data_IF_196413288069
#
_entry.id   IF_196413288069
#
_cell.length_a   1.000
_cell.length_b   1.000
_cell.length_c   1.000
_cell.angle_alpha   90.00
_cell.angle_beta   90.00
_cell.angle_gamma   90.00
#
_symmetry.space_group_name_H-M   'P 1'
#
loop_
_entity.id
_entity.type
_entity.pdbx_description
1 polymer ?
#
# COMPACT_ATOMS: atom_id res chain seq x y z
N UNK A 1 -11.02 -13.24 50.15
CA UNK A 1 -11.57 -13.66 49.09
C UNK A 1 -10.59 -13.70 48.05
N UNK A 2 -9.84 -13.84 46.91
CA UNK A 2 -8.77 -13.37 45.96
C UNK A 2 -9.95 -13.57 44.97
N UNK A 3 -10.04 -12.60 44.35
CA UNK A 3 -10.35 -12.17 42.98
C UNK A 3 -9.02 -12.05 41.80
N UNK A 4 -8.53 -13.12 41.63
CA UNK A 4 -7.82 -13.47 40.40
C UNK A 4 -8.69 -12.99 38.89
N UNK A 5 -8.13 -11.78 38.93
CA UNK A 5 -7.91 -11.35 37.44
C UNK A 5 -7.57 -12.38 36.28
N UNK A 6 -8.44 -13.38 35.81
CA UNK A 6 -7.66 -14.45 34.58
C UNK A 6 -7.41 -13.58 33.20
N UNK A 7 -5.83 -13.58 33.06
CA UNK A 7 -5.13 -12.69 31.85
C UNK A 7 -5.81 -13.59 30.99
N UNK A 8 -6.72 -13.40 29.90
CA UNK A 8 -7.05 -14.08 28.54
C UNK A 8 -5.71 -12.90 27.97
N UNK A 9 -4.59 -14.14 27.74
CA UNK A 9 -3.65 -14.14 27.15
C UNK A 9 -4.02 -14.91 25.74
N UNK A 10 -4.20 -14.45 24.56
CA UNK A 10 -4.50 -14.92 22.99
C UNK A 10 -5.49 -14.21 22.38
N UNK A 11 -6.81 -14.18 22.83
CA UNK A 11 -7.83 -13.98 21.59
C UNK A 11 -7.78 -12.35 21.06
N UNK A 12 -7.48 -11.64 22.31
CA UNK A 12 -6.96 -10.15 21.80
C UNK A 12 -6.07 -9.71 21.37
N UNK A 13 -5.59 -10.53 20.82
CA UNK A 13 -3.95 -9.70 19.72
C UNK A 13 -3.57 -10.48 18.83
N UNK A 14 -4.62 -11.14 18.26
CA UNK A 14 -5.23 -10.82 16.93
C UNK A 14 -5.19 -9.70 16.01
N UNK A 15 -5.97 -8.67 17.16
CA UNK A 15 -5.97 -7.40 16.23
C UNK A 15 -5.41 -6.05 17.40
N UNK A 16 -4.28 -6.89 18.29
CA UNK A 16 -3.06 -5.55 19.02
C UNK A 16 -2.33 -4.59 18.07
N UNK A 17 -2.00 -3.88 18.66
CA UNK A 17 -0.82 -3.08 18.58
C UNK A 17 0.09 -3.97 17.89
N UNK A 18 1.29 -4.38 16.53
CA UNK A 18 1.83 -5.00 16.49
C UNK A 18 3.68 -4.51 17.06
N UNK A 19 4.15 -5.50 17.16
CA UNK A 19 5.16 -5.69 18.16
C UNK A 19 6.43 -4.90 17.17
N UNK A 20 7.55 -4.02 17.39
CA UNK A 20 8.11 -2.99 16.77
C UNK A 20 9.43 -4.10 16.07
N UNK A 21 9.43 -5.31 16.02
CA UNK A 21 10.23 -6.15 14.86
C UNK A 21 9.08 -6.07 13.17
N UNK A 22 7.73 -5.94 13.35
CA UNK A 22 6.82 -5.92 12.06
C UNK A 22 7.76 -4.95 11.14
N UNK A 23 7.48 -5.16 9.77
CA UNK A 23 8.23 -4.05 9.00
C UNK A 23 7.09 -3.05 9.08
N UNK A 24 7.60 -1.94 9.45
CA UNK A 24 6.46 -0.69 9.65
C UNK A 24 5.16 -0.49 8.59
N UNK A 25 5.60 -0.98 7.46
CA UNK A 25 4.53 -1.33 6.26
C UNK A 25 2.95 -2.41 6.63
N UNK A 26 3.77 -3.51 7.45
CA UNK A 26 3.15 -4.39 8.23
C UNK A 26 1.92 -3.57 9.14
N UNK A 27 2.65 -3.02 9.82
CA UNK A 27 1.95 -2.27 11.10
C UNK A 27 1.08 -1.36 10.45
N UNK A 28 0.88 -0.35 9.17
CA UNK A 28 0.37 0.50 8.99
C UNK A 28 -1.03 -0.57 7.66
N UNK A 29 -0.75 -1.42 7.60
CA UNK A 29 -1.60 -2.19 6.45
C UNK A 29 -3.15 -3.00 7.44
N UNK A 30 -2.37 -3.33 9.07
CA UNK A 30 -2.90 -4.02 9.85
C UNK A 30 -4.08 -3.38 10.67
N UNK A 31 -3.54 -2.00 11.17
CA UNK A 31 -4.16 -0.74 11.64
C UNK A 31 -5.36 -0.61 10.40
N UNK A 32 -5.01 -0.18 9.36
CA UNK A 32 -6.17 -0.26 8.15
C UNK A 32 -6.99 -0.78 8.20
N UNK A 33 -6.43 -2.58 8.01
CA UNK A 33 -7.70 -3.65 7.74
C UNK A 33 -8.33 -3.95 8.82
N UNK A 34 -7.92 -3.46 10.33
CA UNK A 34 -8.96 -3.64 11.77
C UNK A 34 -9.80 -2.30 11.66
N UNK A 35 -9.13 -1.08 11.14
CA UNK A 35 -10.15 -0.37 11.01
C UNK A 35 -11.35 -0.61 9.87
N UNK A 36 -11.16 -0.92 8.94
CA UNK A 36 -12.39 -0.80 8.04
C UNK A 36 -13.27 -2.22 8.34
N UNK A 37 -12.60 -3.04 9.42
CA UNK A 37 -13.53 -3.97 10.24
C UNK A 37 -13.99 -3.77 11.11
N UNK A 38 -13.81 -2.93 11.94
CA UNK A 38 -14.17 -2.60 13.26
C UNK A 38 -14.78 -0.76 13.51
N UNK A 39 -15.36 -0.63 11.51
CA UNK A 39 -15.63 0.96 11.18
C UNK A 39 -17.08 0.97 12.31
N UNK A 40 -18.00 -0.13 11.61
CA UNK A 40 -19.41 0.37 13.21
C UNK A 40 -18.88 0.67 14.28
N UNK A 41 -17.94 -0.13 15.00
CA UNK A 41 -17.95 -0.17 16.39
C UNK A 41 -16.81 0.88 16.24
N UNK A 42 -16.02 1.75 15.55
CA UNK A 42 -15.40 3.14 15.77
C UNK A 42 -16.67 4.11 15.66
N UNK A 43 -17.52 4.25 15.00
CA UNK A 43 -18.68 5.59 14.65
C UNK A 43 -19.68 5.01 15.69
N UNK A 44 -19.79 3.69 16.11
CA UNK A 44 -20.74 3.92 17.55
C UNK A 44 -19.90 4.76 18.58
N UNK A 45 -18.93 4.19 19.16
CA UNK A 45 -18.44 4.85 20.10
C UNK A 45 -17.73 6.33 19.76
N UNK A 46 -17.59 6.78 18.48
CA UNK A 46 -17.40 7.98 18.52
C UNK A 46 -18.90 8.87 18.44
N UNK A 47 -19.94 8.03 18.24
CA UNK A 47 -21.77 8.36 18.69
C UNK A 47 -21.86 8.79 20.09
N UNK A 48 -21.07 7.74 20.88
CA UNK A 48 -21.50 7.62 22.15
C UNK A 48 -20.66 8.50 23.42
N UNK A 49 -19.36 8.91 23.10
CA UNK A 49 -18.55 9.98 23.28
C UNK A 49 -19.14 11.28 23.06
N UNK A 50 -20.15 11.56 21.97
CA UNK A 50 -20.89 12.40 21.63
C UNK A 50 -21.23 13.37 22.73
N UNK A 51 -21.76 11.99 24.17
CA UNK A 51 -22.39 12.65 25.38
C UNK A 51 -21.94 13.58 26.18
N UNK A 52 -20.38 13.79 26.08
CA UNK A 52 -19.40 14.08 27.24
C UNK A 52 -18.00 14.92 26.69
N UNK A 53 -18.25 15.17 25.49
CA UNK A 53 -16.64 15.96 25.31
C UNK A 53 -17.63 17.59 24.64
N UNK A 54 -16.44 19.06 24.12
CA UNK A 54 -17.06 19.70 23.80
C UNK A 54 -17.39 19.63 21.84
N UNK A 55 -18.50 20.20 21.91
CA UNK A 55 -19.64 19.49 20.57
C UNK A 55 -18.79 20.03 19.37
N UNK A 56 -17.42 20.95 19.52
CA UNK A 56 -16.60 21.70 17.90
C UNK A 56 -16.03 20.63 17.27
N UNK A 57 -15.46 19.75 18.25
CA UNK A 57 -13.82 18.73 17.94
C UNK A 57 -14.75 17.30 17.67
N UNK A 58 -15.43 17.30 17.74
CA UNK A 58 -16.28 15.92 17.68
C UNK A 58 -17.26 16.05 16.31
N UNK A 59 -17.92 16.85 16.10
CA UNK A 59 -18.66 16.74 15.00
C UNK A 59 -17.56 16.93 13.49
N UNK A 60 -16.52 17.45 13.82
CA UNK A 60 -14.88 17.75 12.98
C UNK A 60 -14.20 15.92 13.20
N UNK A 61 -14.32 15.45 14.09
CA UNK A 61 -13.92 14.01 13.89
C UNK A 61 -14.57 12.96 13.05
N UNK A 62 -15.75 12.82 13.63
CA UNK A 62 -17.04 12.08 12.88
C UNK A 62 -16.97 12.43 11.43
N UNK A 63 -17.42 13.41 11.21
CA UNK A 63 -17.65 14.16 9.75
C UNK A 63 -16.08 14.12 9.09
N UNK A 64 -14.98 13.79 9.59
CA UNK A 64 -13.84 13.14 9.01
C UNK A 64 -13.75 11.89 8.30
N UNK A 65 -13.90 10.80 9.20
CA UNK A 65 -13.48 9.61 8.87
C UNK A 65 -14.88 9.14 8.28
N UNK A 66 -16.19 10.25 8.11
CA UNK A 66 -17.41 9.26 7.59
C UNK A 66 -17.30 10.35 6.07
N UNK A 67 -16.51 10.87 5.42
CA UNK A 67 -16.20 11.97 4.26
C UNK A 67 -16.08 10.51 3.01
N UNK A 68 -16.72 10.64 2.29
CA UNK A 68 -16.43 9.67 1.25
C UNK A 68 -15.11 9.69 0.47
N UNK A 69 -14.15 11.01 0.74
CA UNK A 69 -12.82 10.87 0.43
C UNK A 69 -12.65 9.86 1.15
N UNK A 70 -12.43 10.20 2.35
CA UNK A 70 -11.61 9.21 3.74
C UNK A 70 -11.87 7.82 2.93
N UNK A 71 -12.95 7.57 2.96
CA UNK A 71 -13.37 6.24 2.60
C UNK A 71 -12.84 5.44 1.36
N UNK A 72 -12.61 6.64 0.46
CA UNK A 72 -11.92 6.01 -0.98
C UNK A 72 -10.51 6.15 -0.55
N UNK A 73 -9.87 6.95 0.24
CA UNK A 73 -8.16 6.72 0.05
C UNK A 73 -7.87 5.76 1.52
N UNK A 74 -8.88 5.24 2.49
CA UNK A 74 -8.61 4.23 3.03
C UNK A 74 -8.82 2.70 2.37
N UNK A 75 -9.47 2.62 1.21
CA UNK A 75 -9.88 1.59 0.70
C UNK A 75 -8.46 1.09 -0.39
N UNK A 76 -8.10 2.42 -1.03
CA UNK A 76 -7.13 2.84 -2.07
C UNK A 76 -5.39 2.28 -0.75
N UNK A 77 -5.11 3.05 -0.42
CA UNK A 77 -4.21 2.91 1.05
C UNK A 77 -4.33 0.96 1.41
N UNK A 78 -5.24 0.23 1.59
CA UNK A 78 -5.05 -0.80 1.88
C UNK A 78 -4.70 -1.57 0.85
N UNK A 79 -5.67 -1.25 -0.62
CA UNK A 79 -5.00 -2.49 -1.79
C UNK A 79 -3.24 -2.08 -1.88
N UNK A 80 -2.82 -0.77 -1.86
CA UNK A 80 -1.43 -0.41 -2.15
C UNK A 80 -0.75 -1.05 -1.10
N UNK A 81 -1.35 -1.31 0.07
CA UNK A 81 -0.35 -1.47 1.53
C UNK A 81 -0.04 -2.69 1.41
N UNK A 82 -1.04 -3.77 0.81
CA UNK A 82 -1.07 -4.92 1.16
C UNK A 82 0.05 -5.54 0.33
N UNK A 83 -0.50 -5.11 -1.02
CA UNK A 83 0.75 -5.52 -2.18
C UNK A 83 2.29 -5.33 -1.79
N UNK A 84 2.50 -4.02 -1.30
CA UNK A 84 4.13 -3.47 -0.84
C UNK A 84 4.28 -4.27 0.38
N UNK A 85 3.36 -4.39 1.32
CA UNK A 85 3.98 -5.65 2.28
C UNK A 85 4.12 -7.22 1.77
N UNK A 86 3.07 -7.61 0.79
CA UNK A 86 3.73 -8.87 0.37
C UNK A 86 4.77 -8.92 -0.23
N UNK A 87 5.05 -7.76 -0.96
CA UNK A 87 6.84 -7.46 -1.70
C UNK A 87 8.01 -7.86 -0.91
N UNK A 88 7.56 -6.57 0.59
CA UNK A 88 8.14 -6.85 1.90
C UNK A 88 8.67 -8.04 2.08
N UNK A 89 7.84 -9.05 2.34
CA UNK A 89 7.92 -9.81 2.87
C UNK A 89 8.42 -11.00 2.17
N UNK A 90 8.68 -10.93 0.94
CA UNK A 90 9.00 -12.31 -0.14
C UNK A 90 10.41 -11.55 -0.45
N UNK A 91 10.80 -10.25 -0.32
CA UNK A 91 12.37 -9.62 0.04
C UNK A 91 13.21 -9.56 1.15
N UNK A 92 12.22 -9.87 2.21
CA UNK A 92 12.76 -10.35 3.23
C UNK A 92 13.35 -11.60 4.29
N UNK A 93 12.72 -12.77 2.81
CA UNK A 93 12.71 -14.13 3.70
C UNK A 93 13.92 -14.52 3.42
N UNK A 94 14.79 -15.12 4.43
CA UNK A 94 15.90 -15.28 4.18
C UNK A 94 16.20 -16.08 3.49
N UNK A 95 15.90 -17.22 2.72
CA UNK A 95 15.79 -18.23 2.38
C UNK A 95 15.55 -17.56 0.49
N UNK A 96 14.79 -16.60 0.31
CA UNK A 96 14.93 -16.22 -0.94
C UNK A 96 15.81 -15.74 -1.86
N UNK A 97 15.45 -16.66 -2.91
CA UNK A 97 16.74 -16.67 -3.84
C UNK A 97 16.33 -15.36 -5.01
N UNK A 98 17.84 -14.60 -5.06
CA UNK A 98 17.49 -13.58 -6.08
C UNK A 98 16.40 -13.67 -7.39
N UNK A 99 16.47 -14.83 -8.24
CA UNK A 99 15.78 -14.66 -9.65
C UNK A 99 14.07 -14.64 -9.08
N UNK A 100 13.90 -15.26 -7.95
CA UNK A 100 12.26 -15.65 -7.71
C UNK A 100 11.94 -14.11 -6.88
N UNK A 101 12.92 -13.63 -6.01
CA UNK A 101 12.54 -12.31 -5.95
C UNK A 101 12.01 -10.94 -6.83
N UNK A 102 13.25 -11.39 -7.80
CA UNK A 102 12.84 -10.08 -9.53
C UNK A 102 11.65 -10.47 -9.90
N UNK A 103 11.38 -12.29 -9.79
CA UNK A 103 10.47 -12.69 -10.53
C UNK A 103 8.77 -11.58 -9.76
N UNK A 104 8.94 -11.68 -8.48
CA UNK A 104 7.64 -11.70 -7.70
C UNK A 104 7.44 -10.36 -7.83
N UNK A 105 8.86 -9.03 -7.50
CA UNK A 105 8.66 -7.52 -7.77
C UNK A 105 8.36 -7.45 -8.89
N UNK A 106 8.60 -7.96 -10.16
CA UNK A 106 7.54 -8.00 -11.44
C UNK A 106 6.39 -8.24 -11.64
N UNK A 107 6.10 -9.04 -11.04
CA UNK A 107 4.59 -9.62 -10.42
C UNK A 107 3.76 -8.56 -9.85
N UNK A 108 4.26 -7.81 -8.57
CA UNK A 108 3.92 -6.69 -8.11
C UNK A 108 3.65 -5.42 -8.57
N UNK A 109 4.73 -5.18 -9.36
CA UNK A 109 4.59 -4.03 -10.23
C UNK A 109 3.63 -3.79 -11.65
N UNK A 110 3.40 -5.52 -12.02
CA UNK A 110 2.43 -5.44 -13.44
C UNK A 110 1.03 -5.21 -12.52
N UNK A 111 0.90 -6.18 -11.42
CA UNK A 111 -0.65 -6.08 -10.64
C UNK A 111 -0.76 -4.45 -10.40
N UNK A 112 0.58 -3.89 -9.35
CA UNK A 112 -0.20 -2.40 -9.58
C UNK A 112 -0.53 -1.23 -10.39
N UNK A 113 0.20 -2.09 -11.55
CA UNK A 113 0.27 -1.50 -12.68
C UNK A 113 -1.62 -1.18 -13.42
N UNK A 114 -1.94 -3.13 -13.67
CA UNK A 114 -3.40 -3.23 -13.69
C UNK A 114 -4.50 -2.44 -12.80
N UNK A 115 -4.04 -2.54 -11.52
CA UNK A 115 -4.80 -1.63 -10.68
C UNK A 115 -5.04 0.04 -11.47
N UNK A 116 -4.02 0.77 -11.22
CA UNK A 116 -4.24 1.99 -11.71
C UNK A 116 -4.86 2.17 -13.76
N UNK A 117 -4.51 1.08 -14.51
CA UNK A 117 -5.09 1.54 -15.35
C UNK A 117 -6.49 0.73 -15.51
N UNK A 118 -7.04 -0.06 -15.32
CA UNK A 118 -7.98 -0.53 -15.20
C UNK A 118 -9.03 -0.94 -14.18
N UNK A 119 -8.51 -1.05 -12.88
CA UNK A 119 -9.52 -0.99 -11.55
C UNK A 119 -10.13 -0.10 -10.93
N UNK A 120 -10.09 1.25 -11.55
CA UNK A 120 -11.06 2.37 -11.42
C UNK A 120 -12.05 2.40 -10.65
N UNK A 121 -13.10 1.68 -11.79
CA UNK A 121 -14.21 1.56 -11.26
C UNK A 121 -14.85 0.14 -10.70
N UNK A 122 -13.98 -0.62 -10.27
CA UNK A 122 -13.82 -1.87 -9.49
C UNK A 122 -13.56 -1.22 -7.77
N UNK A 123 -12.84 -0.39 -7.69
CA UNK A 123 -12.36 0.20 -6.75
C UNK A 123 -13.76 1.27 -6.03
N UNK A 124 -14.48 2.04 -6.87
CA UNK A 124 -15.72 2.68 -6.96
C UNK A 124 -16.52 2.07 -6.44
N UNK A 125 -16.75 1.04 -7.03
CA UNK A 125 -17.99 -0.07 -6.74
C UNK A 125 -17.46 -0.50 -4.89
N UNK A 126 -16.93 -1.14 -5.16
CA UNK A 126 -16.25 -1.14 -3.57
C UNK A 126 -16.55 -0.25 -2.19
N UNK A 127 -15.84 1.22 -2.90
CA UNK A 127 -16.14 2.17 -2.16
C UNK A 127 -17.28 2.43 -1.74
N UNK A 128 -18.75 2.32 -2.71
CA UNK A 128 -19.79 2.94 -2.98
C UNK A 128 -20.71 2.23 -2.08
N UNK A 129 -20.18 0.77 -2.35
CA UNK A 129 -20.84 -0.39 -1.63
C UNK A 129 -20.32 -0.40 0.25
N UNK A 130 -19.29 0.47 0.33
CA UNK A 130 -18.78 0.20 1.88
C UNK A 130 -19.77 1.71 2.79
N UNK A 131 -19.63 2.49 1.62
CA UNK A 131 -20.52 3.85 1.88
C UNK A 131 -21.92 3.66 2.43
N UNK A 132 -22.34 2.84 1.31
CA UNK A 132 -24.05 2.46 1.50
C UNK A 132 -24.38 1.60 2.87
N UNK A 133 -23.49 0.84 3.04
CA UNK A 133 -23.66 -0.22 4.41
C UNK A 133 -23.66 0.21 5.47
N UNK A 134 -22.88 1.98 5.30
CA UNK A 134 -23.08 2.36 6.51
C UNK A 134 -23.30 3.40 6.77
N UNK A 135 -24.24 3.93 5.89
CA UNK A 135 -25.23 5.12 5.54
C UNK A 135 -23.97 6.34 5.50
N UNK A 136 -23.56 6.59 4.65
CA UNK A 136 -22.46 7.05 4.62
C UNK A 136 -22.85 7.69 3.02
N UNK A 137 -23.12 9.49 3.12
CA UNK A 137 -23.59 10.16 1.81
C UNK A 137 -22.05 10.45 0.85
N UNK A 138 -22.28 9.68 -0.26
CA UNK A 138 -21.73 9.57 -1.62
C UNK A 138 -21.97 11.04 -1.98
N UNK A 139 -20.64 11.52 -2.34
CA UNK A 139 -20.97 12.76 -2.86
C UNK A 139 -20.72 12.90 -4.73
N UNK A 140 -21.48 13.83 -5.35
CA UNK A 140 -22.38 13.65 -6.72
C UNK A 140 -21.15 13.82 -6.89
N UNK A 141 -20.51 12.75 -8.43
CA UNK A 141 -19.28 12.75 -8.91
C UNK A 141 -18.86 13.74 -10.03
N UNK A 142 -19.94 14.30 -10.16
CA UNK A 142 -20.21 15.53 -11.60
C UNK A 142 -20.42 16.98 -10.97
N UNK A 143 -20.28 17.10 -9.57
CA UNK A 143 -20.48 18.07 -9.07
C UNK A 143 -18.76 18.64 -9.12
N UNK A 144 -18.66 20.11 -9.20
CA UNK A 144 -17.00 20.82 -8.80
C UNK A 144 -16.29 20.36 -7.48
N UNK A 145 -15.22 19.73 -7.53
CA UNK A 145 -14.65 20.06 -6.52
C UNK A 145 -14.55 21.15 -5.77
N UNK A 146 -14.80 21.00 -4.16
CA UNK A 146 -14.55 22.70 -3.70
C UNK A 146 -13.47 22.24 -2.57
N UNK A 147 -11.91 23.12 -3.02
CA UNK A 147 -10.57 22.75 -2.00
C UNK A 147 -10.96 23.36 -0.72
N UNK A 148 -11.70 22.63 0.19
CA UNK A 148 -11.19 23.29 1.89
C UNK A 148 -11.53 24.74 1.68
N UNK A 149 -10.79 25.49 2.80
CA UNK A 149 -11.09 26.51 3.52
C UNK A 149 -11.62 27.53 2.54
N UNK A 150 -11.37 27.32 0.99
CA UNK A 150 -11.32 28.82 0.12
C UNK A 150 -12.84 28.36 -0.65
N UNK A 151 -14.06 28.70 -0.10
CA UNK A 151 -15.36 28.76 -0.37
C UNK A 151 -15.33 29.21 -1.88
N UNK A 152 -14.07 30.87 -2.47
CA UNK A 152 -14.38 31.96 -2.97
C UNK A 152 -13.43 31.44 -4.19
N UNK A 153 -13.00 29.72 -4.40
CA UNK A 153 -12.45 29.25 -5.59
C UNK A 153 -13.30 27.88 -6.03
N UNK A 154 -14.67 27.91 -6.96
CA UNK A 154 -14.78 26.81 -7.60
C UNK A 154 -13.63 26.33 -8.03
N UNK A 155 -13.42 24.95 -8.25
CA UNK A 155 -12.76 24.15 -8.92
C UNK A 155 -12.85 24.12 -10.27
N UNK A 156 -12.60 24.01 -11.54
CA UNK A 156 -12.77 23.99 -12.83
C UNK A 156 -12.76 22.43 -13.20
N UNK A 157 -12.62 21.47 -11.78
CA UNK A 157 -13.09 19.80 -12.47
C UNK A 157 -13.70 19.32 -11.20
N UNK A 158 -14.36 18.21 -11.58
CA UNK A 158 -15.17 17.52 -11.40
C UNK A 158 -14.40 16.57 -10.34
N UNK A 159 -15.74 16.12 -9.15
CA UNK A 159 -15.19 15.20 -7.99
C UNK A 159 -14.53 13.81 -8.44
N UNK A 160 -15.33 13.46 -9.08
CA UNK A 160 -14.73 12.53 -9.83
C UNK A 160 -12.96 12.53 -10.52
N UNK A 161 -12.93 13.19 -11.37
CA UNK A 161 -11.79 14.13 -11.98
C UNK A 161 -10.86 13.71 -10.75
N UNK A 162 -11.44 14.59 -9.45
CA UNK A 162 -9.90 14.85 -8.44
C UNK A 162 -9.63 13.78 -7.91
N UNK A 163 -11.01 12.53 -7.51
CA UNK A 163 -10.29 11.56 -6.89
C UNK A 163 -9.61 10.57 -7.61
N UNK A 164 -9.65 10.55 -8.80
CA UNK A 164 -9.28 9.69 -9.95
C UNK A 164 -7.63 10.14 -10.28
N UNK A 165 -7.56 11.45 -10.54
CA UNK A 165 -6.55 12.42 -11.41
C UNK A 165 -5.26 12.34 -10.12
N UNK A 166 -5.92 13.45 -8.84
CA UNK A 166 -5.54 13.72 -7.66
C UNK A 166 -4.96 12.58 -6.57
N UNK A 167 -5.75 11.83 -6.27
CA UNK A 167 -5.55 10.77 -5.46
C UNK A 167 -5.34 9.40 -5.68
N UNK A 168 -6.35 9.02 -6.73
CA UNK A 168 -5.75 7.36 -7.05
C UNK A 168 -4.63 7.28 -8.01
N UNK A 169 -4.67 7.92 -9.05
CA UNK A 169 -3.22 7.85 -9.72
C UNK A 169 -1.74 8.23 -8.61
N UNK A 170 -2.43 9.36 -8.00
CA UNK A 170 -1.28 9.63 -7.48
C UNK A 170 -0.36 8.68 -6.13
N UNK A 171 -1.32 8.09 -5.44
CA UNK A 171 -1.24 7.39 -5.12
C UNK A 171 -0.74 5.61 -5.03
N UNK A 172 -1.09 5.47 -6.84
CA UNK A 172 -0.13 4.40 -6.98
C UNK A 172 0.52 4.32 -7.76
N UNK A 173 0.71 5.87 -8.02
CA UNK A 173 2.33 5.96 -9.01
C UNK A 173 3.60 6.10 -8.40
N UNK A 174 3.21 6.47 -6.79
CA UNK A 174 4.26 6.67 -5.74
C UNK A 174 4.99 5.10 -5.47
N UNK A 175 4.35 4.13 -5.15
CA UNK A 175 5.26 2.42 -4.77
C UNK A 175 5.63 2.54 -6.08
N UNK A 176 5.33 2.42 -7.36
CA UNK A 176 5.54 2.16 -8.81
C UNK A 176 6.71 2.44 -8.64
N UNK A 177 6.60 4.64 -8.82
CA UNK A 177 7.96 5.40 -9.15
C UNK A 177 9.08 5.01 -8.02
N UNK A 178 8.82 4.61 -7.30
CA UNK A 178 10.03 3.91 -5.87
C UNK A 178 10.68 2.67 -6.45
N UNK A 179 9.85 1.86 -6.58
CA UNK A 179 10.29 0.37 -7.15
C UNK A 179 11.06 0.32 -8.32
N UNK A 180 10.34 1.03 -9.86
CA UNK A 180 11.23 1.27 -10.65
C UNK A 180 12.60 2.23 -10.61
N UNK A 181 12.45 2.73 -9.48
CA UNK A 181 13.65 3.76 -9.29
C UNK A 181 14.90 2.98 -8.20
N UNK A 182 14.80 1.84 -7.59
CA UNK A 182 14.98 1.00 -7.00
C UNK A 182 15.55 -0.31 -7.51
N UNK A 183 14.90 -0.48 -8.01
CA UNK A 183 15.63 -2.10 -9.41
C UNK A 183 15.41 -1.42 -10.51
N UNK A 184 15.79 -0.31 -11.30
CA UNK A 184 15.74 0.29 -12.51
C UNK A 184 16.96 -1.14 -13.26
N UNK A 185 16.92 -0.98 -14.76
CA UNK A 185 17.22 -1.88 -15.75
C UNK A 185 18.11 -2.04 -15.12
N UNK A 186 19.42 -1.20 -14.68
CA UNK A 186 21.11 -1.40 -14.57
C UNK A 186 20.79 -2.64 -13.55
N UNK A 187 20.73 -2.28 -11.62
CA UNK A 187 20.21 -2.41 -10.32
C UNK A 187 19.79 -4.25 -10.82
N UNK A 188 18.59 -4.11 -11.87
CA UNK A 188 17.96 -5.42 -12.03
C UNK A 188 18.84 -6.78 -12.61
N UNK A 189 19.92 -5.99 -13.75
CA UNK A 189 20.79 -6.47 -14.31
C UNK A 189 21.93 -7.27 -13.49
N UNK A 190 22.33 -6.34 -12.65
CA UNK A 190 23.17 -6.59 -11.66
C UNK A 190 22.88 -7.66 -10.81
N UNK A 191 22.14 -7.58 -10.15
CA UNK A 191 20.91 -8.92 -8.98
C UNK A 191 21.15 -9.80 -10.14
N UNK A 192 20.37 -10.07 -11.16
CA UNK A 192 20.47 -11.17 -11.82
C UNK A 192 21.44 -11.89 -11.99
N UNK A 193 22.51 -11.23 -12.52
CA UNK A 193 24.22 -11.39 -12.92
C UNK A 193 24.95 -12.15 -11.74
N UNK A 194 24.49 -11.06 -11.09
CA UNK A 194 25.20 -11.70 -9.44
C UNK A 194 24.58 -13.22 -8.53
N UNK A 195 23.19 -13.29 -9.35
CA UNK A 195 22.45 -14.99 -9.17
C UNK A 195 23.13 -15.76 -10.35
N UNK A 196 22.99 -15.47 -11.17
CA UNK A 196 24.17 -16.38 -12.11
C UNK A 196 25.36 -16.83 -11.61
N UNK A 197 26.08 -16.11 -11.04
CA UNK A 197 27.23 -16.25 -10.11
C UNK A 197 27.53 -17.14 -8.85
N UNK A 198 26.06 -17.53 -7.92
CA UNK A 198 25.80 -18.09 -6.92
C UNK A 198 26.23 -19.29 -7.31
N UNK A 199 27.56 -19.56 -6.40
CA UNK A 199 27.82 -21.17 -6.18
C UNK A 199 26.84 -22.04 -5.53
N UNK A 200 25.87 -21.94 -4.67
CA UNK A 200 24.80 -22.48 -4.38
C UNK A 200 24.17 -23.65 -5.32
N UNK A 201 23.11 -25.00 -4.90
CA UNK A 201 22.79 -25.68 -5.67
C UNK A 201 23.47 -25.94 -7.08
N UNK A 202 25.06 -25.43 -7.10
CA UNK A 202 26.01 -26.09 -8.16
C UNK A 202 25.55 -25.14 -9.23
N UNK A 203 25.18 -23.93 -9.05
CA UNK A 203 25.16 -22.77 -10.11
C UNK A 203 23.72 -22.69 -10.68
N UNK A 204 22.91 -23.26 -10.12
CA UNK A 204 21.68 -23.43 -10.63
C UNK A 204 20.89 -22.12 -11.11
N UNK A 205 21.02 -21.13 -11.01
CA UNK A 205 20.81 -19.93 -11.88
C UNK A 205 21.80 -19.27 -13.12
N UNK A 206 22.61 -20.04 -13.43
CA UNK A 206 23.48 -19.56 -14.25
C UNK A 206 22.93 -19.63 -15.96
N UNK A 207 23.14 -18.17 -15.74
CA UNK A 207 23.15 -17.54 -17.47
C UNK A 207 24.00 -16.63 -18.17
N UNK A 208 24.97 -17.55 -19.15
CA UNK A 208 25.52 -16.74 -19.71
C UNK A 208 25.44 -15.19 -20.16
N UNK A 209 23.99 -15.20 -21.27
CA UNK A 209 24.22 -13.59 -20.99
C UNK A 209 23.73 -13.00 -20.34
N UNK A 210 23.05 -13.35 -19.12
CA UNK A 210 23.20 -12.54 -17.70
C UNK A 210 24.42 -11.63 -17.21
N UNK A 211 25.41 -12.93 -17.03
CA UNK A 211 26.88 -12.76 -17.10
C UNK A 211 27.49 -11.91 -18.10
N UNK A 212 27.52 -11.84 -19.48
CA UNK A 212 28.13 -10.95 -20.27
C UNK A 212 27.23 -9.73 -20.30
N UNK A 213 25.55 -9.47 -19.81
CA UNK A 213 25.34 -7.78 -19.28
C UNK A 213 26.42 -7.20 -18.30
N UNK A 214 26.44 -8.58 -17.12
CA UNK A 214 27.30 -7.83 -16.10
C UNK A 214 28.34 -7.25 -16.69
N UNK A 215 29.69 -7.84 -17.52
CA UNK A 215 30.85 -7.67 -17.83
C UNK A 215 30.78 -6.47 -18.55
N UNK A 216 29.10 -6.08 -19.47
CA UNK A 216 29.19 -4.87 -20.12
C UNK A 216 28.78 -3.69 -19.49
N UNK A 217 28.19 -4.13 -18.29
CA UNK A 217 28.41 -2.91 -17.10
C UNK A 217 29.85 -1.58 -16.01
N UNK A 218 30.98 -3.17 -16.70
CA UNK A 218 32.15 -2.35 -16.08
C UNK A 218 33.65 -2.82 -17.40
N UNK A 219 33.23 -1.75 -18.10
CA UNK A 219 34.43 -1.66 -19.02
C UNK A 219 35.57 -1.56 -18.61
N UNK A 220 35.73 -1.02 -17.67
CA UNK A 220 37.29 -0.37 -17.34
C UNK A 220 38.16 -1.58 -16.56
N UNK A 221 36.95 -2.60 -16.25
CA UNK A 221 37.86 -3.69 -15.09
C UNK A 221 38.16 -4.56 -15.99
N UNK A 222 37.77 -4.32 -17.50
CA UNK A 222 37.98 -5.55 -18.21
C UNK A 222 38.40 -5.17 -19.14
N UNK A 223 39.59 -4.20 -19.66
CA UNK A 223 40.45 -3.55 -20.85
C UNK A 223 40.41 -4.53 -21.69
N UNK A 224 40.85 -4.46 -22.74
CA UNK A 224 41.35 -4.82 -23.83
C UNK A 224 42.13 -6.21 -24.11
N UNK A 225 41.95 -7.17 -23.25
CA UNK A 225 42.59 -8.70 -23.04
C UNK A 225 42.77 -8.71 -21.49
N UNK A 226 41.98 -9.67 -20.76
CA UNK A 226 42.44 -10.81 -20.02
C UNK A 226 41.01 -12.08 -20.30
N UNK A 227 40.69 -12.13 -21.51
CA UNK A 227 40.38 -13.48 -21.80
C UNK A 227 41.21 -14.81 -22.87
#
# INVERSE_FOLDING_TARGET
MSGEVQSWKGLNQERGLQRPGDTRWESHYKILDNFVILFSSIIHVLGVIECECDVNDRLQAEGKIKAFEFIFLLHLMLKVLIMSNELSKALQKKEQDIVNAMIFLDITNERMQEIRDERWETLMDEVSSFCAKHDILVHKMEEFYIPGKSKRRLSSVTYSHYLRVELFYAVINFPLLEFNSRFDVVSSNLLLGMASLNPANSFANFDKERIMTLVKHYPDEFGELKL
#
